data_IF_471339705467
#
_entry.id   IF_471339705467
#
_cell.length_a   1.000
_cell.length_b   1.000
_cell.length_c   1.000
_cell.angle_alpha   90.00
_cell.angle_beta   90.00
_cell.angle_gamma   90.00
#
_symmetry.space_group_name_H-M   'P 1'
#
loop_
_entity.id
_entity.type
_entity.pdbx_description
1 polymer ?
#
# COMPACT_ATOMS: atom_id res chain seq x y z
N UNK A 1 -21.75 22.77 -0.20
CA UNK A 1 -21.47 21.98 0.90
C UNK A 1 -20.61 20.70 0.95
N UNK A 2 -19.80 20.75 1.92
CA UNK A 2 -19.24 19.51 1.98
C UNK A 2 -19.93 18.16 2.97
N UNK A 3 -19.54 17.08 2.43
CA UNK A 3 -20.41 16.07 3.25
C UNK A 3 -18.71 14.80 3.42
N UNK A 4 -18.82 14.21 4.81
CA UNK A 4 -17.58 13.38 4.89
C UNK A 4 -18.12 12.42 5.40
N UNK A 5 -17.51 10.95 5.21
CA UNK A 5 -18.01 9.69 5.28
C UNK A 5 -16.92 8.80 5.25
N UNK A 6 -16.93 7.90 6.85
CA UNK A 6 -15.89 6.88 6.19
C UNK A 6 -16.03 5.46 5.27
N UNK A 7 -16.65 5.99 4.61
CA UNK A 7 -16.80 4.86 3.78
C UNK A 7 -17.15 5.25 2.19
N UNK A 8 -16.54 4.96 1.31
CA UNK A 8 -16.56 5.20 -0.48
C UNK A 8 -17.83 4.83 -1.05
N UNK A 9 -18.83 4.34 -0.62
CA UNK A 9 -19.88 3.91 -0.98
C UNK A 9 -20.76 4.53 -0.93
N UNK A 10 -20.88 5.20 0.18
CA UNK A 10 -21.88 6.31 1.16
C UNK A 10 -21.87 7.98 0.52
N UNK A 11 -20.37 8.04 0.26
CA UNK A 11 -20.16 9.44 -0.58
C UNK A 11 -20.35 9.21 -1.76
N UNK A 12 -19.53 8.52 -2.93
CA UNK A 12 -19.73 8.28 -4.50
C UNK A 12 -20.79 7.74 -5.10
N UNK A 13 -21.94 6.67 -4.25
CA UNK A 13 -22.63 6.45 -4.63
C UNK A 13 -24.20 6.92 -4.66
N UNK A 14 -24.22 7.05 -3.05
CA UNK A 14 -25.45 7.01 -2.23
C UNK A 14 -26.16 9.15 -2.71
N UNK A 15 -24.89 9.67 -2.47
CA UNK A 15 -24.75 10.95 -2.47
C UNK A 15 -24.52 11.51 -3.92
N UNK A 16 -23.82 10.98 -4.53
CA UNK A 16 -23.25 11.56 -6.08
C UNK A 16 -25.19 11.29 -7.21
N UNK A 17 -25.15 10.18 -6.79
CA UNK A 17 -26.61 9.61 -7.64
C UNK A 17 -27.74 10.84 -7.06
N UNK A 18 -27.48 10.63 -5.82
CA UNK A 18 -29.04 12.00 -5.24
C UNK A 18 -28.44 13.27 -5.81
N UNK A 19 -27.58 13.63 -5.94
CA UNK A 19 -26.50 14.90 -6.54
C UNK A 19 -26.52 15.08 -8.06
N UNK A 20 -27.20 13.78 -9.01
CA UNK A 20 -27.34 13.73 -10.29
C UNK A 20 -25.38 14.34 -11.16
N UNK A 21 -24.59 13.84 -10.46
CA UNK A 21 -23.27 13.74 -11.06
C UNK A 21 -22.31 14.62 -10.91
N UNK A 22 -23.14 16.05 -9.84
CA UNK A 22 -22.79 17.19 -9.40
C UNK A 22 -21.76 17.34 -7.96
N UNK A 23 -21.45 15.83 -8.12
CA UNK A 23 -20.67 16.02 -6.58
C UNK A 23 -18.97 15.83 -7.05
N UNK A 24 -18.26 16.46 -6.29
CA UNK A 24 -16.66 15.98 -6.38
C UNK A 24 -16.21 15.08 -5.55
N UNK A 25 -15.77 14.08 -5.75
CA UNK A 25 -15.25 13.41 -4.83
C UNK A 25 -13.25 13.88 -4.04
N UNK A 26 -13.42 13.47 -3.03
CA UNK A 26 -11.64 13.44 -2.56
C UNK A 26 -11.56 12.33 -1.45
N UNK A 27 -10.85 11.89 -1.93
CA UNK A 27 -10.15 10.60 -0.79
C UNK A 27 -9.23 11.39 0.19
N UNK A 28 -9.52 11.17 1.37
CA UNK A 28 -8.62 11.29 2.52
C UNK A 28 -7.93 10.15 2.93
N UNK A 29 -6.39 10.25 2.73
CA UNK A 29 -5.40 9.70 3.41
C UNK A 29 -5.54 9.73 4.44
N UNK A 30 -4.56 8.62 5.24
CA UNK A 30 -4.06 9.09 6.39
C UNK A 30 -2.81 10.12 5.99
N UNK A 31 -2.27 10.92 6.97
CA UNK A 31 -0.72 11.95 6.62
C UNK A 31 0.03 10.93 5.80
N UNK A 32 0.55 12.05 4.92
CA UNK A 32 2.19 11.72 3.98
C UNK A 32 2.53 11.81 5.17
N UNK A 33 3.98 11.38 4.43
CA UNK A 33 4.97 11.82 5.14
C UNK A 33 5.87 13.40 4.74
N UNK A 34 5.56 13.89 4.23
CA UNK A 34 5.35 15.86 4.51
C UNK A 34 4.55 16.40 5.86
N UNK A 35 3.35 15.45 5.87
CA UNK A 35 2.37 16.08 6.79
C UNK A 35 2.45 15.45 8.25
N UNK A 36 3.35 14.35 8.29
CA UNK A 36 4.25 13.72 9.71
C UNK A 36 4.96 14.42 10.12
N UNK A 37 6.01 14.93 8.90
CA UNK A 37 7.29 15.86 9.44
C UNK A 37 6.72 17.18 9.97
N UNK A 38 5.33 18.06 9.44
CA UNK A 38 4.53 19.32 9.78
C UNK A 38 4.04 18.71 11.11
N UNK A 39 3.78 17.58 11.08
CA UNK A 39 2.42 17.19 12.65
C UNK A 39 3.68 17.35 13.75
N UNK A 40 4.85 17.20 13.47
CA UNK A 40 5.87 16.62 14.71
C UNK A 40 7.09 18.07 14.70
N UNK A 41 6.42 19.39 13.97
CA UNK A 41 7.26 20.39 13.99
C UNK A 41 8.78 19.88 12.73
N UNK A 42 8.77 19.27 12.50
CA UNK A 42 10.15 18.96 11.33
C UNK A 42 9.91 19.44 10.18
N UNK A 43 10.70 20.32 9.47
CA UNK A 43 11.25 20.56 8.12
C UNK A 43 10.89 20.05 7.52
N UNK A 44 10.14 20.28 6.00
CA UNK A 44 10.41 19.67 5.13
C UNK A 44 10.88 20.15 4.23
N UNK A 45 11.77 19.33 3.65
CA UNK A 45 13.06 20.04 2.55
C UNK A 45 12.63 20.23 1.07
N UNK A 46 12.90 21.63 0.83
CA UNK A 46 12.08 22.18 -0.47
C UNK A 46 13.31 21.83 -1.84
N UNK A 47 14.22 21.34 -1.65
CA UNK A 47 15.05 20.56 -2.24
C UNK A 47 15.59 19.14 -1.81
N UNK A 48 14.82 18.05 -1.30
CA UNK A 48 16.24 16.76 -1.39
C UNK A 48 17.13 16.26 -1.77
N UNK A 49 17.30 16.64 -3.37
CA UNK A 49 18.52 16.21 -3.86
C UNK A 49 19.75 17.47 -3.60
N UNK A 50 19.69 18.22 -2.60
CA UNK A 50 20.26 19.11 -2.30
C UNK A 50 20.43 19.24 -1.01
N UNK A 51 20.57 18.00 -0.13
CA UNK A 51 20.83 17.75 1.69
C UNK A 51 22.34 17.40 2.04
N UNK A 52 22.48 18.07 3.13
CA UNK A 52 23.57 17.94 3.78
C UNK A 52 23.78 16.56 4.55
N UNK A 53 24.71 15.53 4.61
CA UNK A 53 24.66 14.23 5.09
C UNK A 53 23.93 14.22 6.55
N UNK A 54 23.89 15.26 7.56
CA UNK A 54 23.45 15.46 8.70
C UNK A 54 21.68 15.70 8.27
N UNK A 55 20.98 16.36 7.66
CA UNK A 55 19.78 16.58 7.15
C UNK A 55 19.22 15.20 6.71
N UNK A 56 19.98 14.62 5.84
CA UNK A 56 19.23 13.34 4.99
C UNK A 56 19.52 12.29 6.39
N UNK A 57 20.01 11.89 7.14
CA UNK A 57 20.47 11.20 8.45
C UNK A 57 19.01 11.06 9.24
N UNK A 58 18.83 12.32 10.07
CA UNK A 58 17.78 12.99 10.05
C UNK A 58 16.32 12.64 9.19
N UNK A 59 16.43 12.82 7.89
CA UNK A 59 14.90 12.11 7.54
C UNK A 59 14.92 10.91 7.18
N UNK A 60 15.91 10.19 7.45
CA UNK A 60 16.27 8.88 7.23
C UNK A 60 15.21 8.39 8.89
N UNK A 61 15.81 8.78 9.78
CA UNK A 61 15.37 8.39 10.98
C UNK A 61 14.10 9.01 11.48
N UNK A 62 13.13 10.04 10.66
CA UNK A 62 11.65 10.22 10.74
C UNK A 62 11.03 9.64 9.63
N UNK A 63 11.74 9.02 8.89
CA UNK A 63 11.18 8.09 8.04
C UNK A 63 10.69 6.77 7.95
N UNK A 64 12.21 6.22 9.19
CA UNK A 64 12.06 4.97 9.87
C UNK A 64 10.93 4.99 10.80
N UNK A 65 10.85 5.79 11.82
CA UNK A 65 9.49 6.60 12.43
C UNK A 65 8.42 6.25 11.61
N UNK A 66 8.34 6.96 10.20
CA UNK A 66 6.77 7.15 9.78
C UNK A 66 6.50 5.74 9.25
N UNK A 67 7.39 4.86 8.83
CA UNK A 67 7.19 3.38 8.62
C UNK A 67 6.76 2.49 9.82
N UNK A 68 6.77 2.75 10.97
CA UNK A 68 6.21 2.12 12.57
C UNK A 68 5.52 3.14 12.82
N UNK A 69 5.20 4.17 12.86
CA UNK A 69 3.94 5.06 13.65
C UNK A 69 2.83 5.05 12.76
N UNK A 70 2.53 5.10 11.32
CA UNK A 70 1.92 5.16 10.40
C UNK A 70 1.30 7.17 10.07
N UNK A 71 0.91 6.96 9.51
CA UNK A 71 0.13 8.51 9.09
C UNK A 71 -1.35 9.04 9.68
N UNK A 72 -1.84 7.77 10.94
CA UNK A 72 -3.04 8.22 11.03
C UNK A 72 -3.11 9.28 12.60
N UNK A 73 -4.02 10.22 12.52
CA UNK A 73 -3.51 11.51 13.10
C UNK A 73 -3.42 11.17 14.19
N UNK A 74 -4.31 10.24 14.97
CA UNK A 74 -4.68 10.64 16.68
C UNK A 74 -3.19 9.37 17.55
N UNK A 75 -2.86 8.41 15.97
CA UNK A 75 -1.89 7.94 16.62
C UNK A 75 -0.40 8.29 16.69
N UNK A 76 -0.33 9.24 16.32
CA UNK A 76 0.69 10.54 15.87
C UNK A 76 1.55 10.16 17.53
N UNK A 77 0.96 10.85 18.93
CA UNK A 77 1.31 10.65 19.88
C UNK A 77 1.58 9.90 21.02
N UNK A 78 1.32 8.65 20.54
CA UNK A 78 0.55 7.73 21.72
C UNK A 78 2.29 7.10 21.51
N UNK A 79 2.11 6.58 22.80
CA UNK A 79 3.11 5.24 22.92
C UNK A 79 2.89 4.03 22.85
N UNK A 80 3.09 3.05 22.23
CA UNK A 80 3.20 1.88 21.25
C UNK A 80 2.25 1.18 22.02
N UNK A 81 2.01 1.08 23.11
CA UNK A 81 0.25 0.54 24.04
C UNK A 81 -0.37 1.36 23.30
N UNK A 82 -0.52 2.45 23.64
CA UNK A 82 -2.11 2.99 23.27
C UNK A 82 -2.49 3.07 21.93
N UNK A 83 -1.37 3.51 21.30
CA UNK A 83 -0.79 3.24 19.49
C UNK A 83 -1.88 1.44 19.26
N UNK A 84 -1.32 0.74 19.74
CA UNK A 84 -2.27 -0.90 19.16
C UNK A 84 -3.88 -0.74 19.38
N UNK A 85 -3.82 -0.08 20.90
CA UNK A 85 -5.34 -0.12 21.63
C UNK A 85 -6.11 0.69 20.64
N UNK A 86 -5.41 1.92 20.08
CA UNK A 86 -6.32 2.87 19.55
C UNK A 86 -6.81 2.10 18.11
N UNK A 87 -5.71 1.48 17.48
CA UNK A 87 -6.06 0.69 16.02
C UNK A 87 -6.99 -0.30 16.31
N UNK A 88 -6.38 -1.10 17.51
CA UNK A 88 -7.63 -2.25 17.20
C UNK A 88 -8.95 -1.93 17.34
N UNK A 89 -9.36 -0.66 17.85
CA UNK A 89 -10.32 0.10 18.08
C UNK A 89 -11.19 0.39 16.87
N UNK A 90 -10.39 1.27 16.05
CA UNK A 90 -10.50 1.75 14.53
C UNK A 90 -10.93 0.05 13.81
N UNK A 91 -9.73 -1.03 13.53
CA UNK A 91 -10.21 -2.07 12.96
C UNK A 91 -11.82 -2.54 13.42
N UNK A 92 -12.23 -2.94 14.64
CA UNK A 92 -13.04 -3.81 15.25
C UNK A 92 -14.45 -2.51 15.08
N UNK A 93 -14.45 -0.61 15.36
CA UNK A 93 -15.49 -0.09 14.80
C UNK A 93 -15.69 -0.37 13.25
N UNK A 94 -14.59 -0.61 12.73
CA UNK A 94 -15.25 -0.51 10.73
C UNK A 94 -16.01 -1.50 10.54
N UNK A 95 -15.05 -2.99 11.01
CA UNK A 95 -15.58 -4.20 10.49
C UNK A 95 -17.04 -4.42 11.47
N UNK A 96 -17.49 -3.90 12.55
CA UNK A 96 -19.10 -3.73 13.31
C UNK A 96 -19.71 -2.87 12.58
N UNK A 97 -19.33 -1.82 12.42
CA UNK A 97 -20.48 -0.88 11.93
C UNK A 97 -20.19 -0.91 10.42
N UNK A 98 -19.34 -0.41 9.81
CA UNK A 98 -19.04 -0.58 8.55
C UNK A 98 -19.46 -1.63 7.16
N UNK A 99 -18.80 -2.68 7.93
CA UNK A 99 -19.02 -3.93 7.16
C UNK A 99 -20.05 -5.04 7.66
N UNK A 100 -20.38 -5.72 8.97
CA UNK A 100 -21.11 -6.74 9.63
C UNK A 100 -22.87 -5.86 9.60
N UNK A 101 -22.75 -4.55 10.35
CA UNK A 101 -23.95 -3.87 10.18
C UNK A 101 -24.88 -3.98 8.92
N UNK A 102 -23.44 -2.76 8.24
CA UNK A 102 -23.94 -2.12 7.06
C UNK A 102 -24.75 -3.35 5.90
N UNK A 103 -23.54 -4.54 5.67
CA UNK A 103 -23.85 -5.01 4.66
C UNK A 103 -24.76 -6.46 5.01
N UNK A 104 -24.97 -6.55 6.50
CA UNK A 104 -25.72 -7.70 6.82
C UNK A 104 -25.04 -8.94 7.10
N UNK A 105 -23.65 -8.95 7.00
CA UNK A 105 -22.72 -10.18 6.83
C UNK A 105 -23.01 -11.35 7.94
N UNK A 106 -23.66 -12.68 7.14
CA UNK A 106 -24.26 -13.24 7.77
C UNK A 106 -22.62 -14.24 8.89
N UNK A 107 -21.70 -14.72 8.15
CA UNK A 107 -20.62 -15.16 7.96
C UNK A 107 -19.22 -14.55 8.79
N UNK A 108 -19.84 -13.93 10.07
CA UNK A 108 -18.54 -13.23 10.50
C UNK A 108 -17.48 -13.79 11.17
N UNK A 109 -17.53 -15.26 11.08
CA UNK A 109 -16.26 -16.12 11.31
C UNK A 109 -15.57 -15.78 9.98
N UNK A 110 -15.86 -16.23 8.85
CA UNK A 110 -14.93 -16.54 7.53
C UNK A 110 -14.38 -14.86 7.35
N UNK A 111 -15.70 -13.82 7.84
CA UNK A 111 -15.17 -12.61 7.74
C UNK A 111 -13.61 -12.46 8.29
N UNK A 112 -13.95 -12.70 9.70
CA UNK A 112 -12.95 -12.40 10.74
C UNK A 112 -11.81 -13.12 10.19
N UNK A 113 -11.77 -14.61 9.76
CA UNK A 113 -10.43 -15.28 9.45
C UNK A 113 -9.59 -14.34 8.08
N UNK A 114 -10.48 -13.84 7.02
CA UNK A 114 -10.40 -13.15 5.86
C UNK A 114 -9.29 -12.04 6.36
N UNK A 115 -10.42 -11.02 7.43
CA UNK A 115 -9.25 -9.76 7.73
C UNK A 115 -8.18 -10.46 8.40
N UNK A 116 -7.81 -11.29 9.58
CA UNK A 116 -6.64 -11.32 9.97
C UNK A 116 -5.71 -12.21 8.89
N UNK A 117 -5.92 -12.78 8.04
CA UNK A 117 -5.30 -13.24 6.81
C UNK A 117 -4.76 -12.21 6.40
N UNK A 118 -5.79 -11.25 6.04
CA UNK A 118 -5.25 -9.99 5.07
C UNK A 118 -4.10 -9.02 6.15
N UNK A 119 -4.44 -8.83 6.93
CA UNK A 119 -3.77 -8.06 8.51
C UNK A 119 -2.64 -8.10 8.29
N UNK A 120 -2.73 -9.57 8.27
CA UNK A 120 -1.33 -10.24 9.27
C UNK A 120 -0.09 -10.75 7.74
N UNK A 121 -0.31 -10.27 6.39
CA UNK A 121 0.34 -10.26 5.16
C UNK A 121 0.48 -9.43 4.07
N UNK A 122 0.36 -8.23 4.97
CA UNK A 122 0.76 -6.51 3.85
C UNK A 122 1.61 -6.81 2.80
N UNK A 123 0.89 -6.17 1.57
CA UNK A 123 2.16 -6.29 0.61
C UNK A 123 2.02 -7.57 -0.09
N UNK A 124 1.71 -8.63 0.46
CA UNK A 124 1.72 -10.03 -0.27
C UNK A 124 0.39 -10.54 -1.01
N UNK A 125 0.71 -11.50 -1.78
CA UNK A 125 0.05 -12.01 -2.91
C UNK A 125 -1.38 -12.86 -2.08
N UNK A 126 -2.40 -12.12 -2.33
CA UNK A 126 -3.50 -13.39 -1.51
C UNK A 126 -4.19 -13.83 -3.09
N UNK A 127 -5.01 -14.67 -2.22
CA UNK A 127 -5.54 -15.67 -3.61
C UNK A 127 -6.93 -16.11 -2.58
N UNK A 128 -8.16 -15.85 -3.16
CA UNK A 128 -9.63 -16.18 -2.71
C UNK A 128 -9.44 -17.23 -2.43
N UNK A 129 -9.12 -18.17 -3.62
CA UNK A 129 -9.22 -19.69 -4.02
C UNK A 129 -8.59 -20.29 -2.95
N UNK A 130 -7.74 -20.05 -2.33
CA UNK A 130 -6.33 -20.24 -1.52
C UNK A 130 -7.33 -20.56 -0.14
N UNK A 131 -7.66 -18.91 0.01
CA UNK A 131 -8.45 -18.88 1.46
C UNK A 131 -9.64 -19.81 1.63
N UNK A 132 -10.53 -20.26 0.73
CA UNK A 132 -11.84 -20.54 0.75
C UNK A 132 -11.18 -22.45 1.16
N UNK A 133 -10.67 -22.90 0.30
CA UNK A 133 -9.85 -24.37 0.28
C UNK A 133 -9.23 -24.14 2.14
N UNK A 134 -8.72 -23.49 2.72
CA UNK A 134 -8.35 -23.83 3.72
C UNK A 134 -8.79 -23.55 4.56
N UNK A 135 -10.26 -22.40 4.68
CA UNK A 135 -11.41 -22.33 6.02
C UNK A 135 -12.08 -24.06 5.62
N UNK A 136 -12.47 -24.15 4.20
CA UNK A 136 -13.26 -25.53 4.28
C UNK A 136 -12.75 -26.55 4.99
N UNK A 137 -11.68 -26.45 4.87
CA UNK A 137 -10.21 -27.44 5.43
C UNK A 137 -10.64 -27.80 6.88
N UNK A 138 -10.59 -26.45 7.39
CA UNK A 138 -10.28 -25.59 9.11
C UNK A 138 -12.37 -26.51 9.35
N UNK A 139 -13.43 -26.79 8.53
CA UNK A 139 -14.84 -26.93 8.60
C UNK A 139 -15.57 -25.51 8.70
N UNK A 140 -15.26 -24.29 8.14
CA UNK A 140 -15.83 -22.87 7.86
C UNK A 140 -16.25 -22.76 6.93
N UNK A 141 -17.30 -23.54 6.46
CA UNK A 141 -17.64 -23.31 4.73
C UNK A 141 -18.18 -22.08 4.56
N UNK A 142 -17.26 -21.52 3.39
CA UNK A 142 -17.71 -20.38 2.61
C UNK A 142 -17.24 -19.98 1.46
N UNK A 143 -18.22 -19.83 0.36
CA UNK A 143 -17.95 -19.60 -1.43
C UNK A 143 -17.49 -18.07 -0.84
N UNK A 144 -16.52 -18.68 -2.27
CA UNK A 144 -15.53 -17.95 -3.25
C UNK A 144 -16.22 -16.91 -3.38
N UNK A 145 -17.64 -16.58 -3.72
CA UNK A 145 -18.19 -15.54 -4.11
C UNK A 145 -18.32 -14.38 -2.64
N UNK A 146 -18.93 -15.07 -2.00
CA UNK A 146 -18.90 -14.67 -0.29
C UNK A 146 -17.78 -13.72 0.05
N UNK A 147 -16.72 -14.51 -0.24
CA UNK A 147 -14.84 -14.03 0.41
C UNK A 147 -14.64 -12.82 -1.07
N UNK A 148 -15.30 -12.67 -1.68
CA UNK A 148 -15.02 -11.62 -2.73
C UNK A 148 -16.19 -10.60 -2.19
N UNK A 149 -17.07 -10.91 -1.93
CA UNK A 149 -17.88 -9.81 -1.34
C UNK A 149 -17.56 -8.88 -0.13
N UNK A 150 -16.87 -10.09 0.93
CA UNK A 150 -16.21 -8.97 1.88
C UNK A 150 -14.90 -8.36 2.01
N UNK A 151 -14.55 -8.78 0.79
CA UNK A 151 -12.54 -8.24 0.44
C UNK A 151 -13.34 -6.78 -0.35
N UNK A 152 -14.30 -7.03 -1.18
CA UNK A 152 -15.04 -5.21 -1.73
C UNK A 152 -15.84 -4.77 -0.49
N UNK A 153 -16.58 -4.89 0.57
CA UNK A 153 -16.65 -4.36 1.93
C UNK A 153 -15.37 -3.55 2.63
N UNK A 154 -14.46 -4.66 2.55
CA UNK A 154 -13.08 -4.30 3.34
C UNK A 154 -12.58 -3.26 2.18
N UNK A 155 -12.04 -2.76 1.13
CA UNK A 155 -12.03 -1.79 0.12
C UNK A 155 -13.02 -0.93 0.84
N UNK A 156 -14.61 -1.05 0.09
CA UNK A 156 -15.23 0.38 0.67
C UNK A 156 -14.99 0.83 2.07
N UNK A 157 -14.84 0.28 3.07
CA UNK A 157 -14.70 0.48 4.47
C UNK A 157 -13.37 1.04 4.26
N UNK A 158 -12.41 1.39 3.32
CA UNK A 158 -10.93 1.93 3.29
C UNK A 158 -10.17 1.28 4.28
N UNK A 159 -10.55 0.03 4.57
CA UNK A 159 -9.22 -0.48 5.40
C UNK A 159 -8.58 -1.08 4.59
N UNK A 160 -8.10 -1.51 4.01
CA UNK A 160 -7.51 -2.17 2.90
C UNK A 160 -7.67 -1.85 1.36
N UNK A 161 -7.00 -2.01 0.30
CA UNK A 161 -6.83 -1.72 -0.98
C UNK A 161 -5.90 -2.83 -1.44
N UNK A 162 -6.71 -3.59 -2.72
CA UNK A 162 -5.85 -4.50 -3.19
C UNK A 162 -5.64 -4.20 -5.11
N UNK A 163 -4.90 -4.21 -5.30
CA UNK A 163 -4.06 -4.37 -6.93
C UNK A 163 -4.12 -5.64 -8.06
N UNK A 164 -4.55 -5.89 -8.64
CA UNK A 164 -4.36 -6.76 -9.30
C UNK A 164 -2.78 -6.86 -10.20
N UNK A 165 -2.45 -7.99 -11.18
CA UNK A 165 -2.11 -8.26 -11.68
C UNK A 165 -1.72 -7.60 -13.41
N UNK A 166 -0.95 -6.72 -13.30
CA UNK A 166 -0.55 -5.64 -15.11
C UNK A 166 -0.77 -6.96 -16.03
N UNK A 167 -1.91 -7.05 -16.62
CA UNK A 167 -2.39 -7.58 -17.70
C UNK A 167 -3.92 -7.60 -18.52
N UNK A 168 -3.90 -7.81 -19.77
CA UNK A 168 -5.11 -6.69 -20.39
C UNK A 168 -6.14 -7.78 -20.54
N UNK A 169 -5.60 -9.23 -19.44
CA UNK A 169 -7.05 -10.16 -20.05
C UNK A 169 -7.91 -9.91 -18.40
N UNK A 170 -9.04 -9.18 -18.59
CA UNK A 170 -10.06 -9.87 -17.23
C UNK A 170 -9.65 -11.05 -16.88
N UNK A 171 -9.78 -11.91 -17.64
CA UNK A 171 -9.95 -13.44 -16.84
C UNK A 171 -8.55 -13.72 -16.26
N UNK A 172 -7.41 -13.38 -16.72
CA UNK A 172 -5.79 -13.59 -16.12
C UNK A 172 -6.41 -12.40 -14.79
N UNK A 173 -6.50 -11.36 -15.03
CA UNK A 173 -6.40 -10.24 -13.65
C UNK A 173 -7.45 -10.94 -12.42
N UNK A 174 -8.34 -11.97 -13.00
CA UNK A 174 -9.33 -12.61 -11.84
C UNK A 174 -9.18 -14.38 -11.43
N UNK A 175 -7.58 -14.70 -12.18
CA UNK A 175 -7.61 -16.10 -11.46
C UNK A 175 -6.31 -15.76 -10.72
N UNK A 176 -5.77 -14.81 -11.18
CA UNK A 176 -3.98 -14.67 -10.27
C UNK A 176 -4.31 -13.99 -9.04
N UNK A 177 -3.23 -13.91 -7.79
CA UNK A 177 -3.20 -13.50 -6.60
C UNK A 177 -3.32 -12.18 -6.73
N UNK A 178 -4.00 -11.12 -5.59
CA UNK A 178 -3.81 -9.62 -6.02
C UNK A 178 -3.03 -9.49 -4.76
N UNK A 179 -2.15 -8.03 -5.00
CA UNK A 179 -1.36 -7.68 -3.73
C UNK A 179 -2.26 -6.98 -3.02
N UNK A 180 -2.00 -7.16 -1.67
CA UNK A 180 -3.11 -6.44 -0.32
C UNK A 180 -2.12 -4.87 0.15
N UNK A 181 -2.80 -3.96 0.02
CA UNK A 181 -1.75 -3.15 1.27
C UNK A 181 -3.20 -2.55 2.29
N UNK A 182 -2.50 -2.11 3.09
CA UNK A 182 -3.47 -1.51 4.27
C UNK A 182 -3.46 -0.19 4.18
N UNK A 183 -4.88 0.55 4.78
CA UNK A 183 -4.91 1.39 4.81
C UNK A 183 -3.63 2.77 5.24
N UNK A 184 -2.67 1.90 6.21
CA UNK A 184 -2.32 2.62 6.89
C UNK A 184 -0.98 1.28 7.31
N UNK A 185 0.49 1.69 7.29
CA UNK A 185 1.38 0.65 7.83
C UNK A 185 1.61 0.91 9.14
N UNK A 186 0.70 1.47 9.89
CA UNK A 186 0.71 0.97 11.27
C UNK A 186 -0.12 0.28 11.89
N UNK A 187 -1.01 -0.33 11.34
CA UNK A 187 -1.78 -1.31 11.42
C UNK A 187 -1.03 -2.95 11.24
N UNK A 188 0.22 -2.53 10.54
CA UNK A 188 1.02 -3.78 10.03
C UNK A 188 1.56 -4.93 11.62
N UNK A 189 2.40 -4.05 12.07
CA UNK A 189 2.43 -4.58 13.66
C UNK A 189 1.16 -4.92 14.97
N UNK A 190 0.44 -4.53 14.93
CA UNK A 190 -0.98 -4.71 15.28
C UNK A 190 -1.39 -6.46 15.10
N UNK A 191 -1.39 -6.45 13.74
CA UNK A 191 -1.66 -7.43 13.30
C UNK A 191 -0.71 -9.05 13.24
N UNK A 192 0.22 -8.64 12.45
CA UNK A 192 1.71 -9.27 12.54
C UNK A 192 1.70 -10.14 13.89
N UNK A 193 2.21 -11.64 13.85
CA UNK A 193 2.34 -12.58 14.73
C UNK A 193 3.61 -13.27 14.42
N UNK A 194 4.69 -12.84 13.55
CA UNK A 194 5.71 -13.61 13.25
C UNK A 194 6.74 -12.98 13.99
N UNK A 195 6.88 -11.59 14.30
CA UNK A 195 7.70 -11.11 14.92
C UNK A 195 8.77 -10.55 13.99
N UNK A 196 9.24 -10.95 12.48
CA UNK A 196 9.66 -10.32 12.16
C UNK A 196 9.46 -9.21 11.65
N UNK A 197 10.64 -8.34 10.82
CA UNK A 197 11.00 -6.83 10.21
C UNK A 197 9.92 -6.83 9.58
N UNK A 198 8.70 -6.41 9.51
CA UNK A 198 8.20 -6.36 7.86
C UNK A 198 7.97 -4.76 7.86
N UNK A 199 9.92 -4.13 7.70
CA UNK A 199 10.17 -2.94 7.02
C UNK A 199 10.12 -2.50 5.67
N UNK A 200 10.17 -3.63 5.26
CA UNK A 200 9.89 -3.49 3.69
C UNK A 200 8.77 -3.94 3.10
N UNK A 201 7.40 -4.54 3.83
CA UNK A 201 6.00 -4.11 3.61
C UNK A 201 5.33 -3.04 3.94
N UNK A 202 6.35 -2.74 5.15
CA UNK A 202 5.49 -1.13 5.54
C UNK A 202 5.98 0.02 4.33
N UNK A 203 7.14 0.09 4.00
CA UNK A 203 7.77 0.72 2.92
C UNK A 203 6.97 0.57 1.51
N UNK A 204 6.72 -0.80 1.12
CA UNK A 204 5.64 -1.10 0.10
C UNK A 204 4.42 -0.12 0.24
N UNK A 205 3.97 -0.45 1.79
CA UNK A 205 2.49 0.24 1.61
C UNK A 205 2.00 1.61 1.61
N UNK A 206 3.71 1.71 2.27
CA UNK A 206 3.65 3.39 1.84
C UNK A 206 4.13 4.15 0.52
N UNK A 207 4.35 3.34 -0.25
CA UNK A 207 4.90 3.57 -1.73
C UNK A 207 3.33 3.75 -2.33
N UNK A 208 2.67 2.29 -2.18
CA UNK A 208 1.17 2.52 -2.56
C UNK A 208 0.46 3.37 -2.26
N UNK A 209 0.22 3.74 -1.00
CA UNK A 209 -0.50 5.00 -0.39
C UNK A 209 0.08 6.28 -1.43
N UNK A 210 1.29 7.07 -1.03
CA UNK A 210 1.44 7.64 -1.96
C UNK A 210 1.17 7.53 -3.85
N UNK A 211 1.01 6.33 -4.45
CA UNK A 211 0.76 6.53 -5.54
C UNK A 211 -1.10 6.68 -5.77
N UNK A 212 -1.87 6.28 -4.50
CA UNK A 212 -2.76 6.44 -4.38
C UNK A 212 -3.10 7.82 -4.23
N UNK A 213 -2.62 8.85 -3.32
CA UNK A 213 -2.44 10.17 -3.99
C UNK A 213 -2.52 10.87 -4.87
N UNK A 214 -1.18 10.52 -5.72
CA UNK A 214 -1.05 10.88 -7.19
C UNK A 214 -2.57 10.82 -8.35
N UNK A 215 -3.16 9.74 -7.78
CA UNK A 215 -4.44 9.10 -8.49
C UNK A 215 -3.84 8.07 -9.57
N UNK A 216 -2.85 7.38 -9.62
CA UNK A 216 -1.91 6.60 -10.64
C UNK A 216 -3.26 5.18 -10.38
N UNK A 217 -3.00 4.21 -11.66
CA UNK A 217 -3.83 3.24 -11.78
C UNK A 217 -2.50 2.07 -11.58
N UNK A 218 -2.76 1.49 -10.56
CA UNK A 218 -1.52 0.57 -9.77
C UNK A 218 -2.00 -0.97 -10.30
N UNK A 219 -0.88 -1.47 -10.66
CA UNK A 219 -0.97 -3.04 -10.67
C UNK A 219 0.60 -3.49 -10.61
N UNK A 220 0.76 -4.30 -9.82
CA UNK A 220 2.00 -5.62 -9.57
C UNK A 220 2.36 -6.12 -11.22
N UNK A 221 3.21 -6.30 -11.58
CA UNK A 221 3.75 -6.72 -12.68
C UNK A 221 4.54 -8.46 -12.10
N UNK A 222 4.09 -9.55 -13.08
CA UNK A 222 4.77 -10.41 -13.14
C UNK A 222 5.33 -10.79 -14.97
N UNK A 223 6.49 -11.11 -14.97
CA UNK A 223 7.01 -11.16 -15.63
C UNK A 223 7.34 -12.79 -16.52
N UNK A 224 7.15 -13.04 -18.09
CA UNK A 224 7.11 -14.36 -18.61
C UNK A 224 8.35 -15.82 -17.54
N UNK A 225 9.07 -14.48 -17.05
CA UNK A 225 10.59 -15.41 -16.57
C UNK A 225 10.39 -15.58 -15.17
N UNK A 226 9.11 -14.80 -14.59
CA UNK A 226 8.99 -15.05 -13.02
C UNK A 226 9.05 -14.12 -12.35
N UNK A 227 9.60 -13.02 -12.98
CA UNK A 227 9.95 -11.93 -11.83
C UNK A 227 8.48 -11.24 -11.43
N UNK A 228 8.87 -10.64 -10.47
CA UNK A 228 7.86 -9.60 -9.90
C UNK A 228 8.65 -8.33 -9.58
N UNK A 229 7.74 -7.45 -9.97
CA UNK A 229 7.88 -6.12 -10.09
C UNK A 229 6.41 -5.29 -9.12
N UNK A 230 6.81 -4.61 -8.17
CA UNK A 230 6.23 -4.42 -7.33
C UNK A 230 4.92 -3.66 -7.37
N UNK A 231 5.45 -2.48 -8.37
CA UNK A 231 4.35 -1.90 -9.11
C UNK A 231 4.92 -1.18 -10.48
N UNK A 232 3.56 -1.43 -10.98
CA UNK A 232 3.71 -1.08 -12.99
C UNK A 232 2.61 0.74 -12.25
N UNK A 233 2.71 1.59 -12.21
CA UNK A 233 1.86 2.55 -12.33
C UNK A 233 1.94 3.55 -12.98
N UNK A 234 0.33 3.66 -13.64
CA UNK A 234 0.18 4.95 -14.64
C UNK A 234 -0.41 6.20 -14.22
N UNK A 235 0.08 7.32 -14.44
CA UNK A 235 -0.12 8.27 -13.82
C UNK A 235 -1.56 8.98 -14.69
N UNK A 236 -2.03 9.44 -14.49
CA UNK A 236 -3.13 10.65 -14.86
C UNK A 236 -3.07 11.48 -16.32
N UNK A 237 -1.48 11.99 -16.55
CA UNK A 237 -0.77 12.46 -17.35
C UNK A 237 -0.01 11.31 -18.57
N UNK A 238 -0.29 10.29 -18.41
CA UNK A 238 -0.01 9.21 -19.48
C UNK A 238 1.65 8.38 -18.90
N UNK A 239 2.34 9.31 -17.93
CA UNK A 239 3.84 8.28 -17.74
C UNK A 239 3.15 7.46 -17.03
N UNK A 240 4.33 6.57 -17.33
CA UNK A 240 4.41 5.31 -16.67
C UNK A 240 5.75 4.96 -16.20
N UNK A 241 5.32 4.55 -14.71
CA UNK A 241 6.84 4.10 -13.74
C UNK A 241 6.61 2.53 -13.53
N UNK A 242 7.42 1.70 -13.74
CA UNK A 242 8.07 0.68 -13.07
C UNK A 242 8.83 0.58 -11.66
N UNK A 243 8.15 0.12 -10.53
CA UNK A 243 8.68 0.71 -9.23
C UNK A 243 8.88 -0.96 -8.40
N UNK A 244 10.51 -1.02 -8.05
CA UNK A 244 10.89 -1.78 -7.51
C UNK A 244 11.00 -1.24 -5.58
N UNK A 245 10.50 -1.65 -4.94
CA UNK A 245 10.50 -1.44 -3.43
C UNK A 245 11.51 -2.25 -2.57
N UNK A 246 12.92 -1.50 -2.02
CA UNK A 246 13.65 -2.08 -1.06
C UNK A 246 14.08 -1.79 -0.35
N UNK A 247 14.38 -2.24 0.97
CA UNK A 247 15.10 -1.61 1.96
C UNK A 247 16.22 -1.02 2.36
N UNK A 248 17.16 -1.73 1.23
CA UNK A 248 18.66 -1.80 0.86
C UNK A 248 18.79 -2.10 -0.49
N UNK A 249 20.11 -1.62 -0.81
CA UNK A 249 20.64 -1.63 -2.20
C UNK A 249 21.50 -2.73 -2.08
N UNK A 250 22.29 -2.30 -0.62
CA UNK A 250 24.34 -2.70 -0.44
C UNK A 250 24.58 -3.64 -0.87
N UNK A 251 23.33 -4.91 -0.22
CA UNK A 251 23.81 -6.08 -0.62
C UNK A 251 23.46 -6.53 -2.69
N UNK A 252 24.51 -7.38 -3.01
CA UNK A 252 24.77 -7.28 -4.40
C UNK A 252 24.21 -8.58 -5.18
N UNK A 253 23.65 -9.41 -4.00
CA UNK A 253 22.74 -10.35 -4.64
C UNK A 253 21.49 -9.77 -4.87
N UNK A 254 20.66 -9.11 -3.49
CA UNK A 254 19.54 -8.10 -3.25
C UNK A 254 19.47 -7.26 -4.48
N UNK A 255 19.99 -6.44 -4.87
CA UNK A 255 20.22 -5.53 -5.74
C UNK A 255 20.52 -6.17 -7.34
N UNK A 256 21.43 -7.60 -7.39
CA UNK A 256 21.27 -8.22 -8.75
C UNK A 256 19.63 -8.47 -8.85
N UNK A 257 18.73 -9.11 -7.62
CA UNK A 257 17.70 -9.66 -7.98
C UNK A 257 16.71 -8.19 -8.68
N UNK A 258 16.61 -6.77 -8.02
CA UNK A 258 15.67 -5.64 -8.19
C UNK A 258 16.09 -5.43 -9.95
N UNK A 259 17.31 -5.18 -9.93
CA UNK A 259 17.28 -4.80 -11.21
C UNK A 259 17.35 -5.94 -12.78
N UNK A 260 17.02 -7.23 -12.48
CA UNK A 260 16.96 -7.99 -13.45
C UNK A 260 15.22 -7.98 -12.64
N UNK A 261 14.38 -8.36 -12.56
CA UNK A 261 13.42 -8.16 -12.46
C UNK A 261 12.59 -6.42 -13.05
N UNK A 262 13.21 -5.61 -12.88
CA UNK A 262 13.04 -4.43 -13.31
C UNK A 262 13.52 -4.72 -14.86
N UNK A 263 14.83 -5.16 -15.54
CA UNK A 263 15.04 -5.10 -16.96
C UNK A 263 13.97 -6.26 -17.32
N UNK A 264 13.47 -6.99 -17.00
CA UNK A 264 12.79 -8.59 -17.72
C UNK A 264 11.31 -7.73 -17.85
N UNK A 265 10.96 -6.86 -16.77
CA UNK A 265 9.34 -6.37 -16.69
C UNK A 265 9.39 -5.03 -18.01
N UNK A 266 10.66 -4.43 -18.20
CA UNK A 266 10.70 -3.10 -19.20
C UNK A 266 10.53 -3.58 -20.60
N UNK A 267 10.85 -5.09 -21.21
CA UNK A 267 10.59 -6.06 -21.96
C UNK A 267 9.13 -5.88 -22.66
N UNK A 268 8.23 -5.79 -21.64
CA UNK A 268 7.05 -5.72 -21.41
C UNK A 268 6.16 -4.31 -21.55
N UNK A 269 7.07 -3.70 -20.93
CA UNK A 269 6.58 -2.02 -20.71
C UNK A 269 7.79 -1.07 -20.69
N UNK A 270 7.90 -0.98 -22.14
CA UNK A 270 9.35 -0.45 -22.61
C UNK A 270 9.48 1.32 -22.60
N UNK A 271 7.88 1.85 -22.32
CA UNK A 271 7.48 3.35 -22.11
C UNK A 271 7.78 3.80 -20.60
N UNK A 272 8.04 2.44 -19.87
CA UNK A 272 8.00 3.48 -18.21
C UNK A 272 9.00 2.93 -17.49
N UNK A 273 9.08 3.86 -17.10
CA UNK A 273 10.78 4.60 -16.40
C UNK A 273 10.46 3.62 -15.26
N UNK A 274 12.14 3.12 -14.75
CA UNK A 274 12.51 2.32 -14.43
C UNK A 274 13.21 2.60 -13.01
N UNK A 275 12.28 2.91 -11.60
CA UNK A 275 13.44 3.27 -10.46
C UNK A 275 13.29 1.90 -9.22
N UNK A 276 14.01 1.80 -8.59
CA UNK A 276 14.27 1.38 -7.42
C UNK A 276 14.13 2.64 -6.14
N UNK A 277 13.29 2.12 -5.39
CA UNK A 277 12.79 2.93 -3.61
C UNK A 277 13.55 2.59 -2.65
N UNK A 278 14.05 3.23 -2.14
CA UNK A 278 15.37 2.74 -1.11
C UNK A 278 14.45 3.23 0.66
N UNK A 279 14.72 2.28 1.43
CA UNK A 279 14.25 2.73 2.57
C UNK A 279 15.66 3.80 2.96
N UNK A 280 16.67 4.13 2.88
CA UNK A 280 18.19 4.29 3.07
C UNK A 280 18.46 5.56 1.85
N UNK A 281 19.08 6.31 2.23
CA UNK A 281 19.51 7.62 1.52
C UNK A 281 20.85 7.94 1.04
N UNK A 282 21.75 6.68 1.56
CA UNK A 282 22.95 6.39 1.31
C UNK A 282 23.87 7.13 0.07
N UNK A 283 24.28 8.27 -0.02
CA UNK A 283 25.17 8.26 -1.20
C UNK A 283 26.12 8.29 -1.21
N UNK A 284 27.03 7.61 -2.06
CA UNK A 284 26.48 7.71 -3.55
C UNK A 284 25.91 5.78 -3.36
N UNK A 285 24.42 5.85 -4.14
CA UNK A 285 24.27 4.67 -4.02
C UNK A 285 25.31 3.48 -5.53
N UNK A 286 25.44 2.39 -5.29
CA UNK A 286 25.82 1.11 -5.79
C UNK A 286 25.44 1.37 -7.28
N UNK A 287 26.45 1.33 -8.40
CA UNK A 287 25.98 1.41 -9.89
C UNK A 287 25.16 0.09 -10.52
N UNK A 288 23.82 1.00 -11.09
CA UNK A 288 22.97 0.04 -11.62
C UNK A 288 22.77 0.44 -13.00
N UNK A 289 22.55 -0.58 -13.48
CA UNK A 289 22.39 -0.09 -15.33
C UNK A 289 21.32 1.23 -15.74
N UNK A 290 21.81 2.00 -16.60
CA UNK A 290 20.45 2.93 -16.95
C UNK A 290 19.86 1.61 -18.05
N UNK A 291 17.96 2.41 -18.25
CA UNK A 291 17.94 3.62 -17.70
C UNK A 291 17.71 3.55 -16.23
N UNK A 292 17.55 2.51 -15.05
CA UNK A 292 17.23 2.52 -13.66
C UNK A 292 17.95 3.86 -13.01
N UNK A 293 17.10 3.66 -12.12
CA UNK A 293 17.32 4.92 -11.23
C UNK A 293 16.99 4.32 -9.79
N UNK A 294 18.43 4.64 -8.53
CA UNK A 294 17.65 4.68 -7.26
C UNK A 294 17.55 5.75 -6.47
N UNK A 295 16.29 5.80 -5.86
CA UNK A 295 16.00 7.06 -5.34
C UNK A 295 15.54 6.79 -3.63
N UNK A 296 15.59 7.65 -2.75
CA UNK A 296 14.85 7.12 -1.59
C UNK A 296 13.60 7.50 -2.00
N UNK A 297 12.96 6.51 -0.91
CA UNK A 297 11.26 6.37 -0.71
C UNK A 297 10.78 7.97 -0.47
N UNK A 298 11.14 8.29 0.74
CA UNK A 298 11.10 9.85 1.23
C UNK A 298 11.19 10.89 0.05
N UNK A 299 12.48 10.72 -0.28
CA UNK A 299 12.66 11.90 -1.49
C UNK A 299 11.72 11.68 -2.76
N UNK A 300 11.40 10.45 -3.29
CA UNK A 300 10.28 10.33 -4.37
C UNK A 300 9.03 10.46 -3.92
N UNK A 301 8.36 10.78 -2.60
CA UNK A 301 7.05 11.17 -2.28
C UNK A 301 6.87 12.38 -2.40
N UNK A 302 8.26 13.77 -2.82
CA UNK A 302 8.60 14.65 -2.52
C UNK A 302 8.41 15.51 -4.15
N UNK A 303 8.07 14.72 -4.86
CA UNK A 303 7.35 14.97 -6.11
C UNK A 303 8.69 15.28 -6.33
N UNK A 304 9.65 14.65 -6.43
CA UNK A 304 11.51 14.75 -7.32
C UNK A 304 10.74 13.41 -8.46
N UNK A 305 11.45 14.43 -9.51
CA UNK A 305 11.24 13.39 -10.88
C UNK A 305 12.13 12.67 -11.11
N UNK A 306 12.12 10.97 -11.50
CA UNK A 306 12.73 10.34 -11.75
C UNK A 306 13.30 10.69 -13.18
#
# INVERSE_FOLDING_TARGET
>A
IFLSGSSAKLLSREIASSMLGRAWEITIHPFSFPEFLRHHGREVPENPSVLTTKKTAALDYQFARYLETGGFPEAQCLDPIHRRQLLQGYVDVLLLRDVVERHQVANVTALRWLVRRLLSSPAGLFSVTKLSADLKSQGIPVSRDHLYEFLAHLEDAFLLQTIPVATDSEKRRQVNPRKVYLADPALIPVYDRSGKSNTGHALESVVFTELQRRRAEIAYVKTANGYEVDFLARYPDGTEELIQVCTSVDDPETRGCEVRALQDASSEHPNARQVILTMESRLPFPPVPEPINILPAWSWMQGNPV
#
